data_IF_547514363911
#
_entry.id   IF_547514363911
#
_cell.length_a   1.000
_cell.length_b   1.000
_cell.length_c   1.000
_cell.angle_alpha   90.00
_cell.angle_beta   90.00
_cell.angle_gamma   90.00
#
_symmetry.space_group_name_H-M   'P 1'
#
loop_
_entity.id
_entity.type
_entity.pdbx_description
1 polymer ?
#
# COMPACT_ATOMS: atom_id res chain seq x y z
N UNK A 1 -14.79 17.09 -22.43
CA UNK A 1 -13.51 16.92 -22.34
C UNK A 1 -12.52 16.08 -21.69
N UNK A 2 -12.52 14.33 -21.84
CA UNK A 2 -11.85 13.61 -20.82
C UNK A 2 -10.70 14.40 -20.76
N UNK A 3 -9.67 15.08 -20.00
CA UNK A 3 -8.28 15.51 -20.26
C UNK A 3 -7.46 14.05 -19.37
N UNK A 4 -7.22 13.18 -20.54
CA UNK A 4 -6.02 11.89 -20.23
C UNK A 4 -5.25 12.49 -19.61
N UNK A 5 -4.69 12.53 -18.77
CA UNK A 5 -3.12 12.92 -17.51
C UNK A 5 -2.59 11.81 -18.13
N UNK A 6 -1.16 11.77 -18.91
CA UNK A 6 -0.47 10.32 -19.68
C UNK A 6 0.48 10.31 -18.32
N UNK A 7 0.48 11.37 -17.27
CA UNK A 7 1.79 10.73 -16.56
C UNK A 7 1.50 10.10 -15.45
N UNK A 8 -0.43 10.12 -15.00
CA UNK A 8 -0.57 8.96 -14.53
C UNK A 8 -0.57 7.34 -14.75
N UNK A 9 -1.25 7.00 -16.03
CA UNK A 9 -0.91 6.24 -17.15
C UNK A 9 0.28 5.26 -16.82
N UNK A 10 1.40 6.32 -16.85
CA UNK A 10 2.61 5.56 -17.17
C UNK A 10 2.91 5.25 -15.36
N UNK A 11 2.43 6.05 -14.60
CA UNK A 11 3.01 5.62 -12.86
C UNK A 11 1.92 4.15 -12.70
N UNK A 12 0.72 4.14 -13.24
CA UNK A 12 0.03 2.88 -12.92
C UNK A 12 0.80 1.86 -13.53
N UNK A 13 1.25 2.10 -15.12
CA UNK A 13 1.80 1.03 -16.10
C UNK A 13 3.35 0.38 -14.71
N UNK A 14 4.01 1.32 -14.48
CA UNK A 14 5.09 0.66 -13.79
C UNK A 14 4.88 0.20 -12.45
N UNK A 15 3.84 0.44 -11.97
CA UNK A 15 3.62 -0.24 -10.74
C UNK A 15 3.07 -1.70 -10.54
N UNK A 16 2.26 -1.72 -12.05
CA UNK A 16 1.74 -3.16 -12.31
C UNK A 16 2.68 -4.17 -12.33
N UNK A 17 3.89 -3.60 -13.43
CA UNK A 17 5.47 -3.95 -13.54
C UNK A 17 6.33 -4.38 -12.67
N UNK A 18 6.31 -3.47 -11.42
CA UNK A 18 6.74 -3.89 -10.26
C UNK A 18 5.92 -4.72 -9.19
N UNK A 19 4.83 -4.49 -9.26
CA UNK A 19 3.76 -5.60 -8.69
C UNK A 19 3.93 -6.67 -9.42
N UNK A 20 4.16 -7.16 -10.68
CA UNK A 20 4.22 -8.57 -11.31
C UNK A 20 5.75 -9.11 -10.60
N UNK A 21 6.41 -8.30 -10.89
CA UNK A 21 8.30 -8.64 -10.34
C UNK A 21 8.53 -8.75 -8.56
N UNK A 22 7.60 -7.91 -8.15
CA UNK A 22 7.65 -8.32 -7.26
C UNK A 22 7.28 -9.67 -6.16
N UNK A 23 5.70 -10.05 -6.95
CA UNK A 23 5.23 -11.22 -7.01
C UNK A 23 6.06 -12.42 -7.13
N UNK A 24 6.65 -12.10 -8.53
CA UNK A 24 7.45 -12.97 -9.00
C UNK A 24 8.58 -13.37 -8.11
N UNK A 25 9.66 -12.31 -7.55
CA UNK A 25 10.58 -12.83 -6.47
C UNK A 25 9.96 -13.35 -5.21
N UNK A 26 9.14 -12.97 -4.54
CA UNK A 26 8.44 -13.29 -3.67
C UNK A 26 8.08 -14.84 -3.71
N UNK A 27 7.16 -15.35 -4.47
CA UNK A 27 6.37 -16.15 -4.56
C UNK A 27 6.99 -17.64 -5.53
N UNK A 28 7.92 -16.83 -6.54
CA UNK A 28 8.27 -17.76 -7.72
C UNK A 28 9.33 -18.90 -7.69
N UNK A 29 10.26 -18.46 -6.78
CA UNK A 29 11.51 -19.40 -6.75
C UNK A 29 11.29 -20.74 -6.21
N UNK A 30 10.23 -20.94 -5.07
CA UNK A 30 9.64 -22.26 -4.40
C UNK A 30 8.56 -21.55 -3.97
N UNK A 31 7.65 -22.33 -2.94
CA UNK A 31 7.07 -22.19 -2.12
C UNK A 31 7.34 -22.04 -0.64
N UNK A 32 8.43 -21.88 -0.28
CA UNK A 32 8.34 -21.16 1.53
C UNK A 32 7.81 -20.51 2.06
N UNK A 33 7.06 -19.92 1.46
CA UNK A 33 6.92 -18.22 1.65
C UNK A 33 4.88 -18.25 1.35
N UNK A 34 4.82 -19.58 1.13
CA UNK A 34 3.36 -20.18 1.10
C UNK A 34 2.98 -21.25 2.07
N UNK A 35 4.00 -21.59 2.26
CA UNK A 35 3.65 -22.90 3.84
C UNK A 35 2.72 -22.30 4.73
N UNK A 36 2.01 -23.03 5.79
CA UNK A 36 0.96 -22.95 6.40
C UNK A 36 1.65 -22.14 7.36
N UNK A 37 0.73 -21.33 7.91
CA UNK A 37 0.98 -19.95 9.13
C UNK A 37 1.73 -18.93 8.24
N UNK A 38 2.03 -18.69 7.21
CA UNK A 38 2.22 -17.60 6.78
C UNK A 38 0.75 -16.70 5.37
N UNK A 39 1.08 -15.58 5.84
CA UNK A 39 -0.42 -14.78 4.94
C UNK A 39 0.82 -13.31 4.66
N UNK A 40 1.47 -13.47 3.86
CA UNK A 40 1.72 -11.92 3.15
C UNK A 40 1.21 -11.70 2.19
N UNK A 41 0.62 -10.02 2.43
CA UNK A 41 -0.17 -9.41 1.46
C UNK A 41 1.21 -8.70 0.74
N UNK A 42 0.67 -8.22 -0.32
CA UNK A 42 1.68 -7.23 -1.53
C UNK A 42 0.83 -6.03 -1.86
N UNK A 43 1.89 -5.46 -1.73
CA UNK A 43 0.94 -3.05 -2.26
C UNK A 43 2.02 -2.87 -3.16
N UNK A 44 1.90 -2.67 -4.22
CA UNK A 44 2.59 -1.67 -4.71
C UNK A 44 1.64 -0.09 -4.92
N UNK A 45 2.56 1.11 -4.87
CA UNK A 45 1.76 2.56 -4.82
C UNK A 45 2.83 3.60 -4.66
N UNK A 46 2.55 3.77 -6.31
CA UNK A 46 3.59 5.30 -6.77
C UNK A 46 4.99 4.60 -6.60
N UNK A 47 5.41 3.42 -7.01
CA UNK A 47 6.62 2.68 -6.65
C UNK A 47 6.76 2.39 -5.68
N UNK A 48 6.05 2.83 -4.18
CA UNK A 48 6.19 1.95 -3.08
C UNK A 48 5.65 0.61 -2.88
N UNK A 49 6.66 -0.20 -2.48
CA UNK A 49 6.24 -1.45 -1.64
C UNK A 49 5.85 -1.63 -0.18
N UNK A 50 4.93 -2.44 0.06
CA UNK A 50 4.56 -3.06 1.69
C UNK A 50 4.22 -4.54 1.01
N UNK A 51 4.81 -4.74 2.28
CA UNK A 51 5.06 -6.17 2.56
C UNK A 51 4.07 -6.37 3.84
N UNK A 52 3.05 -6.94 4.00
CA UNK A 52 2.06 -6.81 5.79
C UNK A 52 1.84 -8.26 5.70
N UNK A 53 0.94 -8.37 6.55
CA UNK A 53 0.97 -9.91 7.52
C UNK A 53 1.37 -10.25 8.75
N UNK A 54 1.98 -11.63 8.38
CA UNK A 54 2.27 -12.45 9.20
C UNK A 54 2.99 -13.66 8.47
N UNK A 55 4.33 -14.33 9.08
CA UNK A 55 4.88 -15.18 9.15
C UNK A 55 4.77 -16.12 10.26
N UNK A 56 5.43 -17.42 10.36
CA UNK A 56 5.85 -17.83 11.71
C UNK A 56 6.98 -17.71 12.52
N UNK A 57 8.16 -17.18 11.98
CA UNK A 57 9.30 -17.45 12.21
C UNK A 57 10.59 -15.99 11.39
N UNK A 58 11.06 -15.61 12.14
CA UNK A 58 12.17 -14.36 11.65
C UNK A 58 12.38 -14.84 10.17
N UNK A 59 13.32 -15.91 10.02
CA UNK A 59 13.95 -16.71 9.13
C UNK A 59 13.39 -15.91 7.99
N UNK A 60 11.72 -16.79 8.01
CA UNK A 60 10.59 -16.35 6.56
C UNK A 60 10.73 -14.97 6.57
N UNK A 61 10.40 -14.39 7.47
CA UNK A 61 10.42 -12.80 7.16
C UNK A 61 11.39 -12.35 6.48
N UNK A 62 12.96 -12.33 7.24
CA UNK A 62 14.20 -12.19 6.36
C UNK A 62 14.23 -12.98 5.24
N UNK A 63 13.94 -14.22 4.71
CA UNK A 63 13.68 -14.88 3.17
C UNK A 63 13.03 -13.86 2.39
N UNK A 64 11.20 -13.04 2.80
CA UNK A 64 10.61 -12.93 2.08
C UNK A 64 11.12 -10.96 1.18
N UNK A 65 11.78 -10.71 2.64
CA UNK A 65 12.35 -9.14 2.70
C UNK A 65 14.06 -9.58 1.71
N UNK A 66 14.99 -10.24 1.85
CA UNK A 66 15.92 -10.21 0.70
C UNK A 66 15.19 -10.80 -0.46
N UNK A 67 14.45 -11.58 -0.73
CA UNK A 67 13.43 -11.78 -2.25
C UNK A 67 13.38 -10.59 -2.78
N UNK A 68 12.59 -9.35 -2.06
CA UNK A 68 11.89 -8.40 -2.46
C UNK A 68 13.13 -7.52 -3.03
N UNK A 69 14.07 -7.71 -2.21
CA UNK A 69 15.43 -6.60 -2.05
C UNK A 69 16.08 -6.67 -3.60
N UNK A 70 15.44 -7.61 -4.29
CA UNK A 70 16.33 -7.80 -5.92
C UNK A 70 15.63 -7.18 -6.59
N UNK A 71 14.17 -7.09 -6.27
CA UNK A 71 13.63 -5.90 -7.05
C UNK A 71 14.00 -4.55 -7.46
N UNK A 72 14.32 -4.54 -8.38
CA UNK A 72 14.71 -2.75 -8.73
C UNK A 72 13.45 -2.29 -9.47
N UNK A 73 13.78 -0.14 -8.89
CA UNK A 73 12.87 0.25 -9.98
C UNK A 73 12.17 1.06 -8.69
N UNK A 74 12.02 0.27 -7.20
CA UNK A 74 10.90 0.69 -6.36
C UNK A 74 11.82 1.86 -5.59
N UNK A 75 10.52 2.82 -5.14
CA UNK A 75 10.90 4.31 -4.30
C UNK A 75 11.47 3.63 -2.65
N UNK A 76 10.47 2.99 -2.11
CA UNK A 76 11.08 2.46 -0.59
C UNK A 76 9.88 1.02 -1.09
N UNK A 77 10.41 0.29 0.36
CA UNK A 77 10.04 -1.24 0.69
C UNK A 77 9.78 -0.97 1.93
N UNK A 78 8.12 -0.92 2.13
CA UNK A 78 7.77 -0.80 3.56
C UNK A 78 7.86 -2.60 4.18
N UNK A 79 8.61 -2.67 5.12
CA UNK A 79 8.59 -4.16 5.96
C UNK A 79 7.59 -3.82 7.22
N UNK A 80 6.30 -4.51 7.14
CA UNK A 80 5.25 -4.81 7.89
C UNK A 80 4.78 -5.77 8.71
N UNK A 81 5.70 -6.88 8.12
CA UNK A 81 4.87 -8.45 8.60
C UNK A 81 5.17 -8.80 9.78
N UNK A 82 4.36 -9.55 10.63
CA UNK A 82 4.50 -9.84 11.84
C UNK A 82 5.19 -11.11 12.04
N UNK A 83 5.93 -11.45 13.10
CA UNK A 83 6.24 -13.03 13.78
C UNK A 83 5.05 -12.80 14.49
N UNK A 84 3.94 -14.48 13.49
CA UNK A 84 3.44 -15.08 14.36
C UNK A 84 2.59 -16.02 13.65
N UNK A 85 1.84 -17.09 14.17
CA UNK A 85 1.81 -18.14 13.53
C UNK A 85 0.10 -18.45 14.16
N UNK A 86 -0.76 -18.00 13.12
CA UNK A 86 -2.29 -17.82 12.82
C UNK A 86 -2.48 -17.95 11.82
N UNK A 87 -4.10 -18.55 11.56
CA UNK A 87 -4.69 -18.87 10.40
C UNK A 87 -4.77 -17.47 9.65
N UNK A 88 -4.54 -17.14 8.01
CA UNK A 88 -5.29 -15.76 7.64
C UNK A 88 -6.77 -15.08 8.05
N UNK A 89 -6.54 -13.73 8.29
CA UNK A 89 -7.78 -13.02 8.39
C UNK A 89 -8.71 -12.44 7.43
N UNK A 90 -8.02 -12.74 5.86
CA UNK A 90 -8.32 -11.93 4.62
C UNK A 90 -9.77 -11.78 4.11
N UNK A 91 -10.55 -12.25 5.00
CA UNK A 91 -12.27 -12.53 4.61
C UNK A 91 -12.39 -11.11 5.70
N UNK A 92 -12.09 -10.95 6.76
CA UNK A 92 -12.45 -9.83 7.46
C UNK A 92 -11.85 -8.73 7.50
N UNK A 93 -10.55 -8.51 6.71
CA UNK A 93 -9.56 -7.45 6.34
C UNK A 93 -10.50 -7.60 4.53
N UNK A 94 -10.41 -8.04 3.81
CA UNK A 94 -11.59 -7.21 2.50
C UNK A 94 -12.49 -6.56 2.93
N UNK A 95 -13.79 -7.60 3.73
CA UNK A 95 -14.49 -6.13 4.73
C UNK A 95 -14.21 -5.16 5.37
N UNK A 96 -13.24 -5.23 6.06
CA UNK A 96 -12.71 -3.38 6.80
C UNK A 96 -12.23 -2.72 5.53
N UNK A 97 -11.43 -3.13 4.47
CA UNK A 97 -10.96 -2.83 2.99
C UNK A 97 -11.95 -1.56 2.50
N UNK A 98 -12.82 -2.87 2.25
CA UNK A 98 -14.36 -1.98 1.61
C UNK A 98 -14.57 -1.27 2.36
N UNK A 99 -15.08 -1.59 3.61
CA UNK A 99 -15.76 -0.28 4.59
C UNK A 99 -15.15 1.01 4.19
N UNK A 100 -13.70 0.76 3.87
CA UNK A 100 -12.91 2.45 4.49
C UNK A 100 -13.00 2.70 2.86
N UNK A 101 -12.74 2.16 2.01
CA UNK A 101 -12.95 2.63 0.47
C UNK A 101 -14.14 3.38 0.07
N UNK A 102 -15.42 2.54 0.52
CA UNK A 102 -16.55 3.61 0.56
C UNK A 102 -17.13 4.67 1.20
N UNK A 103 -15.97 4.45 2.25
CA UNK A 103 -15.80 5.82 2.76
C UNK A 103 -15.27 7.14 2.37
N UNK A 104 -14.27 6.71 1.93
CA UNK A 104 -13.09 7.52 1.14
C UNK A 104 -13.91 8.00 0.34
N UNK A 105 -14.71 6.83 -0.69
CA UNK A 105 -15.34 7.37 -1.96
C UNK A 105 -16.55 8.35 -1.68
N UNK A 106 -17.35 8.39 -0.91
CA UNK A 106 -18.19 8.91 0.09
C UNK A 106 -18.15 10.08 0.44
N UNK A 107 -17.03 10.93 0.25
CA UNK A 107 -16.38 12.09 0.93
C UNK A 107 -15.84 12.33 -0.35
N UNK A 108 -16.43 13.91 -0.65
CA UNK A 108 -16.18 14.94 -1.73
C UNK A 108 -14.83 15.80 -1.75
N UNK A 109 -14.55 15.45 -0.20
CA UNK A 109 -13.02 16.02 0.04
C UNK A 109 -12.01 15.33 -0.15
N UNK A 110 -12.27 14.16 -0.30
CA UNK A 110 -10.70 13.08 -0.54
C UNK A 110 -10.92 12.47 -2.09
N UNK A 111 -9.94 12.84 -2.68
CA UNK A 111 -9.60 12.02 -3.94
C UNK A 111 -9.12 10.61 -3.81
N UNK A 112 -9.88 9.59 -4.41
CA UNK A 112 -9.66 8.36 -3.49
C UNK A 112 -8.59 7.89 -4.49
N UNK A 113 -8.12 8.21 -5.61
CA UNK A 113 -7.16 7.86 -6.63
C UNK A 113 -5.77 8.61 -6.14
N UNK A 114 -5.57 9.14 -4.98
CA UNK A 114 -4.71 9.19 -4.47
C UNK A 114 -4.02 8.56 -3.12
N UNK A 115 -4.82 7.59 -2.79
CA UNK A 115 -4.63 6.69 -1.75
C UNK A 115 -4.70 5.18 -2.14
N UNK A 116 -3.76 4.70 -1.59
CA UNK A 116 -4.16 3.08 -1.64
C UNK A 116 -3.95 2.62 -0.30
N UNK A 117 -5.56 2.10 0.29
CA UNK A 117 -5.33 1.09 1.48
C UNK A 117 -5.76 -0.21 1.47
N UNK A 118 -4.39 -0.67 2.25
CA UNK A 118 -4.69 -2.57 2.62
C UNK A 118 -4.81 -2.62 3.80
N UNK A 119 -5.47 -3.66 4.32
CA UNK A 119 -5.57 -4.08 5.56
C UNK A 119 -5.17 -5.42 5.40
N UNK A 120 -4.49 -6.03 6.70
CA UNK A 120 -4.13 -7.44 6.76
C UNK A 120 -3.92 -7.45 8.37
N UNK A 121 -4.40 -8.82 8.56
CA UNK A 121 -4.22 -8.69 10.23
C UNK A 121 -5.22 -7.79 11.22
N UNK A 122 -6.18 -7.20 10.51
CA UNK A 122 -6.92 -5.84 11.01
C UNK A 122 -6.22 -4.47 11.39
N UNK A 123 -4.78 -4.98 10.78
CA UNK A 123 -4.07 -3.46 10.64
C UNK A 123 -4.67 -3.24 9.71
N UNK A 124 -4.24 -2.06 9.18
CA UNK A 124 -4.85 -0.58 8.24
C UNK A 124 -3.46 -0.44 7.78
N UNK A 125 -2.98 -0.29 6.95
CA UNK A 125 -1.86 0.68 6.01
C UNK A 125 -2.57 1.93 4.93
N UNK A 126 -2.07 2.63 4.82
CA UNK A 126 -2.64 4.06 4.08
C UNK A 126 -1.54 4.88 3.99
N UNK A 127 -1.69 3.92 2.22
CA UNK A 127 -0.40 4.34 1.42
C UNK A 127 -0.42 6.06 0.52
N UNK A 128 0.33 6.44 -0.33
CA UNK A 128 0.15 7.63 -1.07
C UNK A 128 0.83 8.92 -0.66
N UNK A 129 1.00 9.59 -1.97
CA UNK A 129 1.51 10.82 -1.70
C UNK A 129 0.16 11.95 -1.76
N UNK A 130 -0.39 12.89 -0.59
CA UNK A 130 -1.20 13.33 -0.26
C UNK A 130 -1.30 14.59 0.58
N UNK A 131 -2.29 15.80 0.49
CA UNK A 131 -1.80 16.59 1.22
C UNK A 131 -2.55 16.27 2.97
N UNK A 132 -1.66 17.08 3.58
CA UNK A 132 -1.98 16.59 5.16
C UNK A 132 -3.52 16.48 5.79
N UNK A 133 -4.43 17.44 4.53
CA UNK A 133 -5.85 17.41 5.22
C UNK A 133 -6.73 16.20 4.71
N UNK A 134 -6.35 15.90 3.49
CA UNK A 134 -6.88 14.90 2.79
C UNK A 134 -6.15 13.59 3.97
N UNK A 135 -5.34 13.69 4.14
CA UNK A 135 -4.34 12.57 5.35
C UNK A 135 -4.93 12.53 6.43
N UNK A 136 -5.80 13.66 7.12
CA UNK A 136 -6.10 13.51 8.58
C UNK A 136 -7.62 12.80 8.33
N UNK A 137 -8.36 13.11 7.18
CA UNK A 137 -9.57 12.42 7.08
C UNK A 137 -9.41 11.03 6.84
N UNK A 138 -8.40 10.33 5.68
CA UNK A 138 -8.45 8.76 5.76
C UNK A 138 -8.33 8.66 6.85
N UNK A 139 -7.31 9.01 7.62
CA UNK A 139 -7.08 8.11 9.13
C UNK A 139 -8.01 8.43 9.83
N UNK A 140 -8.69 9.43 10.20
CA UNK A 140 -10.03 9.40 10.85
C UNK A 140 -11.05 8.36 10.72
N UNK A 141 -11.34 8.31 9.39
CA UNK A 141 -11.92 7.01 8.32
C UNK A 141 -11.60 5.91 8.66
N UNK A 142 -10.34 5.50 8.43
CA UNK A 142 -9.45 4.11 8.89
C UNK A 142 -9.76 3.58 10.55
N UNK A 143 -9.42 4.55 11.22
CA UNK A 143 -9.44 4.19 13.05
C UNK A 143 -10.87 4.35 13.89
N UNK A 144 -11.88 4.74 13.21
CA UNK A 144 -13.30 4.82 13.44
C UNK A 144 -14.23 3.82 12.88
N UNK A 145 -13.70 3.00 11.70
CA UNK A 145 -13.90 1.69 11.32
C UNK A 145 -13.84 0.49 12.31
N UNK A 146 -14.97 0.32 12.41
CA UNK A 146 -14.97 -1.06 13.12
C UNK A 146 -14.41 -2.71 12.56
N UNK A 147 -13.78 -3.10 13.78
CA UNK A 147 -12.93 -4.44 13.55
C UNK A 147 -11.76 -3.97 13.73
N UNK A 148 -10.74 -2.58 12.82
CA UNK A 148 -9.77 -2.10 12.51
C UNK A 148 -9.00 -1.97 13.99
N UNK A 149 -7.32 -3.10 13.98
CA UNK A 149 -6.47 -3.28 15.08
C UNK A 149 -5.81 -1.71 15.34
N UNK A 150 -5.13 -1.58 13.99
CA UNK A 150 -4.29 -0.20 14.42
C UNK A 150 -4.17 0.43 12.81
N UNK A 151 -3.65 1.40 12.92
CA UNK A 151 -3.61 2.16 11.40
C UNK A 151 -1.93 2.89 11.31
N UNK A 152 -2.06 2.15 10.00
CA UNK A 152 -0.46 2.60 10.01
C UNK A 152 0.15 3.60 8.71
N UNK A 153 0.16 4.84 9.14
CA UNK A 153 0.64 5.49 7.77
C UNK A 153 1.63 5.39 7.30
N UNK A 154 1.56 5.18 5.84
CA UNK A 154 2.87 5.16 4.55
C UNK A 154 2.92 6.16 3.81
N UNK A 155 2.04 7.20 4.39
CA UNK A 155 2.25 8.74 3.58
C UNK A 155 3.33 9.68 3.16
N UNK A 156 3.20 9.42 2.24
CA UNK A 156 4.33 11.00 1.68
C UNK A 156 3.47 12.72 1.69
N UNK A 157 3.83 13.41 2.80
CA UNK A 157 3.16 14.26 2.60
C UNK A 157 3.77 15.78 1.79
N UNK A 158 2.86 16.86 0.48
CA UNK A 158 3.30 17.83 0.20
C UNK A 158 2.46 18.82 0.21
N UNK A 159 3.49 19.97 0.52
CA UNK A 159 2.36 21.43 0.48
C UNK A 159 2.20 21.84 -0.80
N UNK A 160 1.05 22.59 -1.10
CA UNK A 160 0.59 23.16 -2.24
C UNK A 160 1.41 23.82 -2.97
N UNK A 161 2.61 24.53 -2.22
CA UNK A 161 3.08 26.07 -2.31
C UNK A 161 4.55 25.47 -3.16
N UNK A 162 4.85 23.84 -3.32
CA UNK A 162 5.91 22.88 -3.73
C UNK A 162 5.57 23.33 -5.88
N UNK A 163 4.19 23.05 -6.44
CA UNK A 163 3.54 23.22 -7.37
C UNK A 163 4.10 24.28 -8.22
N UNK A 164 4.01 26.16 -7.76
CA UNK A 164 3.83 27.10 -8.15
C UNK A 164 5.10 27.28 -9.07
N UNK A 165 6.72 26.86 -9.01
CA UNK A 165 7.62 27.35 -8.81
C UNK A 165 8.09 26.26 -10.50
N UNK A 166 7.12 25.40 -10.87
CA UNK A 166 7.67 24.96 -12.60
C UNK A 166 6.70 24.75 -13.40
N UNK A 167 6.04 26.20 -13.16
CA UNK A 167 4.97 26.35 -14.35
C UNK A 167 5.26 28.01 -15.08
N UNK A 168 6.52 28.57 -14.46
CA UNK A 168 6.69 29.55 -15.06
C UNK A 168 8.51 30.12 -15.99
N UNK A 169 8.63 28.24 -15.94
CA UNK A 169 10.17 28.19 -16.97
C UNK A 169 10.01 27.91 -17.99
N UNK A 170 8.76 27.64 -19.09
CA UNK A 170 8.78 27.44 -20.33
C UNK A 170 7.76 28.24 -20.62
N UNK A 171 7.59 29.34 -20.60
CA UNK A 171 6.94 30.47 -21.96
C UNK A 171 7.73 31.75 -22.41
#
# INVERSE_FOLDING_TARGET
MLVYDRHNVYKKVSDYTLSANVHHELFGPDRLLEQKGCAIDVAVFNGDILLAGHVPTLALREAAIARVSKVTGYRRLFNQMDIANQESNSVIDSWITAKIRSRIFADSSINPNVFKVVTSDRIVYLMGDVTPDQAERVITIARTTRGVVRVVKLLKYYHLSDNASLKHINS
#
